data_IF_561597805741
#
_entry.id   IF_561597805741
#
_cell.length_a   1.000
_cell.length_b   1.000
_cell.length_c   1.000
_cell.angle_alpha   90.00
_cell.angle_beta   90.00
_cell.angle_gamma   90.00
#
_symmetry.space_group_name_H-M   'P 1'
#
loop_
_entity.id
_entity.type
_entity.pdbx_description
1 polymer ?
#
# COMPACT_ATOMS: atom_id res chain seq x y z
N UNK A 1 27.97 -12.34 41.52
CA UNK A 1 27.02 -12.92 41.06
C UNK A 1 26.88 -14.45 41.61
N UNK A 2 25.98 -15.38 41.49
CA UNK A 2 25.64 -16.37 41.62
C UNK A 2 25.63 -16.85 40.15
N UNK A 3 25.91 -18.17 40.03
CA UNK A 3 25.64 -18.77 38.67
C UNK A 3 24.22 -18.48 37.90
N UNK A 4 23.59 -18.69 38.95
CA UNK A 4 21.83 -18.75 38.37
C UNK A 4 21.82 -17.17 38.24
N UNK A 5 21.91 -16.38 38.62
CA UNK A 5 21.95 -15.10 38.59
C UNK A 5 22.37 -14.57 37.25
N UNK A 6 23.63 -15.05 36.78
CA UNK A 6 24.24 -15.39 35.53
C UNK A 6 23.19 -15.60 34.46
N UNK A 7 22.77 -16.87 34.89
CA UNK A 7 21.86 -17.57 33.26
C UNK A 7 21.00 -16.97 33.41
N UNK A 8 19.83 -16.31 34.30
CA UNK A 8 18.95 -15.85 34.00
C UNK A 8 19.09 -14.25 33.69
N UNK A 9 20.17 -13.78 33.56
CA UNK A 9 21.06 -12.38 32.90
C UNK A 9 20.76 -12.46 31.71
N UNK A 10 21.46 -14.06 31.19
CA UNK A 10 21.47 -14.55 30.01
C UNK A 10 20.32 -14.05 29.30
N UNK A 11 19.53 -15.27 30.05
CA UNK A 11 18.24 -15.71 29.38
C UNK A 11 17.13 -14.42 28.76
N UNK A 12 17.56 -13.13 29.82
CA UNK A 12 16.49 -12.36 29.69
C UNK A 12 17.09 -11.39 29.17
N UNK A 13 18.74 -11.01 28.74
CA UNK A 13 19.16 -10.03 27.50
C UNK A 13 19.39 -10.45 26.30
N UNK A 14 19.31 -12.23 26.19
CA UNK A 14 18.98 -13.12 25.03
C UNK A 14 17.38 -12.40 24.26
N UNK A 15 16.48 -13.08 25.42
CA UNK A 15 15.24 -12.62 25.02
C UNK A 15 14.94 -10.65 24.73
N UNK A 16 15.45 -9.99 25.32
CA UNK A 16 15.84 -8.41 24.96
C UNK A 16 15.99 -8.38 23.13
N UNK A 17 17.31 -8.59 22.89
CA UNK A 17 17.82 -8.93 22.18
C UNK A 17 16.86 -9.40 20.99
N UNK A 18 16.67 -10.97 21.09
CA UNK A 18 15.73 -11.31 19.78
C UNK A 18 14.37 -9.97 19.91
N UNK A 19 13.54 -9.75 20.71
CA UNK A 19 12.91 -9.17 20.71
C UNK A 19 13.56 -7.70 19.62
N UNK A 20 14.09 -7.20 19.95
CA UNK A 20 14.73 -5.60 19.43
C UNK A 20 14.46 -6.06 17.97
N UNK A 21 15.44 -7.47 17.98
CA UNK A 21 15.93 -7.82 16.25
C UNK A 21 14.79 -8.09 15.41
N UNK A 22 13.63 -8.20 15.74
CA UNK A 22 12.50 -8.37 15.24
C UNK A 22 11.38 -7.31 14.97
N UNK A 23 11.74 -6.68 16.16
CA UNK A 23 10.67 -5.16 16.05
C UNK A 23 11.59 -4.52 15.16
N UNK A 24 12.64 -4.64 15.29
CA UNK A 24 13.79 -3.64 14.05
C UNK A 24 13.40 -4.58 12.24
N UNK A 25 13.17 -5.68 12.43
CA UNK A 25 13.32 -6.26 11.24
C UNK A 25 11.90 -5.75 10.35
N UNK A 26 11.12 -6.18 11.28
CA UNK A 26 9.12 -5.94 10.92
C UNK A 26 9.25 -4.45 10.88
N UNK A 27 9.47 -3.58 11.35
CA UNK A 27 9.45 -1.91 11.10
C UNK A 27 10.57 -1.24 10.39
N UNK A 28 11.81 -1.64 10.04
CA UNK A 28 12.66 -0.95 9.40
C UNK A 28 13.26 -1.52 8.13
N UNK A 29 13.29 -2.77 8.21
CA UNK A 29 14.90 -3.91 7.26
C UNK A 29 14.18 -3.43 6.07
N UNK A 30 12.80 -4.28 6.11
CA UNK A 30 12.55 -4.30 4.75
C UNK A 30 11.62 -3.15 3.63
N UNK A 31 11.38 -1.78 4.57
CA UNK A 31 11.19 -0.60 3.60
C UNK A 31 11.99 0.02 3.40
N UNK A 32 11.92 0.20 1.86
CA UNK A 32 13.21 1.48 1.49
C UNK A 32 12.30 2.38 1.01
N UNK A 33 12.70 3.87 1.16
CA UNK A 33 12.59 5.22 0.43
C UNK A 33 12.21 5.16 -0.75
N UNK A 34 11.08 4.99 -1.54
CA UNK A 34 11.01 5.27 -2.54
C UNK A 34 11.14 6.71 -3.53
N UNK A 35 11.75 6.80 -4.89
CA UNK A 35 11.60 8.54 -4.76
C UNK A 35 11.10 8.50 -6.32
N UNK A 36 10.42 9.45 -6.54
CA UNK A 36 9.34 9.88 -7.65
C UNK A 36 10.11 9.73 -9.14
N UNK A 37 11.13 9.78 -9.21
CA UNK A 37 11.53 9.14 -10.70
C UNK A 37 11.59 7.67 -10.73
N UNK A 38 11.32 6.84 -9.58
CA UNK A 38 10.90 5.59 -9.77
C UNK A 38 9.91 4.92 -9.74
N UNK A 39 8.51 5.63 -9.71
CA UNK A 39 7.68 5.00 -9.71
C UNK A 39 6.59 6.26 -10.07
N UNK A 40 5.26 5.88 -11.10
CA UNK A 40 4.30 6.42 -11.61
C UNK A 40 2.91 6.20 -10.88
N UNK A 41 2.69 7.59 -10.50
CA UNK A 41 1.23 7.58 -10.11
C UNK A 41 0.29 7.65 -10.93
N UNK A 42 -0.31 6.64 -11.44
CA UNK A 42 -1.05 6.79 -12.37
C UNK A 42 -3.15 6.86 -12.06
N UNK A 43 -4.22 7.10 -12.82
CA UNK A 43 -5.18 6.88 -12.32
C UNK A 43 -5.61 6.08 -13.79
N UNK A 44 -6.77 5.65 -13.87
CA UNK A 44 -7.22 4.73 -15.16
C UNK A 44 -8.48 5.29 -15.61
N UNK A 45 -8.77 6.23 -16.63
CA UNK A 45 -9.90 7.00 -17.12
C UNK A 45 -10.71 5.57 -17.46
N UNK A 46 -12.18 6.64 -17.32
CA UNK A 46 -13.34 5.19 -17.53
C UNK A 46 -13.41 4.56 -19.15
N UNK A 47 -12.19 4.89 -20.05
CA UNK A 47 -11.92 4.62 -21.34
C UNK A 47 -10.88 3.61 -21.46
N UNK A 48 -10.26 2.93 -20.20
CA UNK A 48 -9.13 2.19 -19.70
C UNK A 48 -7.70 2.67 -19.93
N UNK A 49 -7.83 3.69 -20.61
CA UNK A 49 -6.47 4.45 -20.45
C UNK A 49 -5.60 4.97 -19.50
N UNK A 50 -4.66 4.35 -18.77
CA UNK A 50 -3.43 4.70 -17.71
C UNK A 50 -2.91 5.90 -17.81
N UNK A 51 -3.28 7.00 -17.40
CA UNK A 51 -2.67 8.79 -17.26
C UNK A 51 -1.98 8.62 -16.05
N UNK A 52 -0.96 9.01 -15.89
CA UNK A 52 0.22 9.48 -14.84
C UNK A 52 -0.82 10.69 -14.70
N UNK A 53 -0.59 10.62 -12.98
CA UNK A 53 -1.35 12.35 -12.45
C UNK A 53 -0.11 13.24 -12.01
N UNK A 54 -0.40 14.58 -12.43
CA UNK A 54 0.17 15.61 -12.07
C UNK A 54 0.38 15.44 -10.65
N UNK A 55 1.86 15.05 -9.69
CA UNK A 55 1.80 15.16 -8.41
C UNK A 55 2.95 15.84 -7.79
N UNK A 56 3.05 16.20 -6.72
CA UNK A 56 3.88 17.26 -5.88
C UNK A 56 4.46 16.47 -4.82
N UNK A 57 5.54 16.73 -4.26
CA UNK A 57 5.65 16.65 -2.48
C UNK A 57 5.53 15.05 -2.27
N UNK A 58 6.25 14.49 -2.98
CA UNK A 58 6.31 12.90 -2.90
C UNK A 58 7.05 12.32 -1.86
N UNK A 59 6.18 11.43 -1.09
CA UNK A 59 7.00 10.70 -0.22
C UNK A 59 6.32 9.56 -0.51
N UNK A 60 7.55 7.90 -0.88
CA UNK A 60 7.02 7.03 -0.91
C UNK A 60 7.97 5.87 -0.26
N UNK A 61 7.31 4.87 0.54
CA UNK A 61 8.34 3.65 0.72
C UNK A 61 7.29 2.20 -0.03
N UNK A 62 8.75 1.16 -0.22
CA UNK A 62 8.11 -0.03 -0.62
C UNK A 62 8.79 -0.54 0.05
N UNK A 63 8.73 -2.10 -0.66
CA UNK A 63 9.90 -3.24 -0.21
C UNK A 63 9.36 -4.45 -0.90
N UNK A 64 10.72 -4.84 -1.35
CA UNK A 64 11.08 -5.96 -2.75
C UNK A 64 10.66 -7.27 -2.26
N UNK A 65 10.39 -7.46 -0.57
CA UNK A 65 9.49 -8.85 -0.30
C UNK A 65 8.04 -8.89 -0.42
N UNK A 66 7.19 -8.05 -0.59
CA UNK A 66 5.83 -8.04 -1.49
C UNK A 66 5.42 -7.06 -2.04
N UNK A 67 4.58 -7.39 -3.15
CA UNK A 67 3.97 -6.32 -4.05
C UNK A 67 2.82 -5.60 -3.10
N UNK A 68 2.46 -5.61 -1.80
CA UNK A 68 1.46 -4.80 -1.26
C UNK A 68 2.19 -4.21 -0.13
N UNK A 69 3.43 -3.65 0.02
CA UNK A 69 4.08 -3.17 0.33
C UNK A 69 4.08 -1.49 0.54
N UNK A 70 3.88 -1.01 -0.82
CA UNK A 70 3.95 -0.02 -1.41
C UNK A 70 3.02 0.93 -0.90
N UNK A 71 3.55 2.24 -0.27
CA UNK A 71 2.63 3.26 0.04
C UNK A 71 3.38 4.63 -0.39
N UNK A 72 2.38 5.58 -0.79
CA UNK A 72 2.48 6.51 -1.13
C UNK A 72 1.56 8.26 -0.54
N UNK A 73 2.55 9.73 -0.63
CA UNK A 73 1.54 10.57 -0.19
C UNK A 73 2.07 11.30 -0.79
N UNK A 74 1.31 12.16 -1.43
CA UNK A 74 1.47 13.58 -2.58
C UNK A 74 0.53 14.22 -2.40
N UNK A 75 0.93 15.83 -3.28
CA UNK A 75 -0.10 16.47 -3.47
C UNK A 75 -0.48 16.62 -5.00
N UNK A 76 -1.35 16.83 -5.28
CA UNK A 76 -2.10 16.75 -6.55
C UNK A 76 -2.86 18.29 -7.26
N UNK A 77 -2.70 18.67 -7.79
CA UNK A 77 -3.61 20.26 -8.30
C UNK A 77 -4.88 19.72 -9.04
N UNK A 78 -5.36 18.37 -8.87
CA UNK A 78 -6.53 17.68 -9.87
C UNK A 78 -7.66 17.60 -8.51
N UNK A 79 -9.11 18.68 -8.82
CA UNK A 79 -9.74 18.11 -8.11
C UNK A 79 -10.81 17.40 -7.94
N UNK A 80 -11.36 16.41 -7.04
CA UNK A 80 -12.13 15.63 -6.82
C UNK A 80 -13.10 15.89 -7.77
N UNK A 81 -13.73 16.74 -8.21
CA UNK A 81 -14.73 16.81 -9.08
C UNK A 81 -14.26 16.35 -10.49
N UNK A 82 -12.82 16.62 -11.35
CA UNK A 82 -12.66 16.45 -12.14
C UNK A 82 -11.57 15.04 -12.04
N UNK A 83 -11.40 14.02 -10.94
CA UNK A 83 -11.09 13.26 -10.91
C UNK A 83 -12.52 12.10 -11.14
N UNK A 84 -13.16 12.19 -10.63
CA UNK A 84 -14.63 11.66 -10.77
C UNK A 84 -15.34 11.69 -11.94
N UNK A 85 -15.18 13.27 -12.73
CA UNK A 85 -15.27 12.84 -14.09
C UNK A 85 -14.74 11.82 -15.31
N UNK A 86 -13.56 12.31 -14.93
CA UNK A 86 -12.61 11.63 -15.83
C UNK A 86 -12.17 9.58 -15.64
N UNK A 87 -12.04 9.42 -14.36
CA UNK A 87 -11.37 7.78 -13.57
C UNK A 87 -11.91 7.49 -13.39
N UNK A 88 -11.79 5.93 -13.12
CA UNK A 88 -12.77 4.89 -12.72
C UNK A 88 -12.59 4.78 -11.29
N UNK A 89 -13.93 5.02 -10.51
CA UNK A 89 -13.74 4.79 -8.88
C UNK A 89 -13.63 3.13 -8.61
N UNK A 90 -12.93 3.54 -7.67
CA UNK A 90 -12.54 2.11 -7.18
C UNK A 90 -13.46 1.50 -5.72
N UNK A 91 -14.08 1.06 -6.06
CA UNK A 91 -15.15 0.22 -4.86
C UNK A 91 -14.34 -0.69 -4.11
N UNK A 92 -14.16 -0.70 -2.46
CA UNK A 92 -13.91 -1.26 -1.77
C UNK A 92 -12.08 -1.01 -1.67
N UNK A 93 -12.00 0.05 -1.74
CA UNK A 93 -10.50 0.38 -1.31
C UNK A 93 -10.24 0.38 0.29
N UNK A 94 -9.37 -0.48 0.11
CA UNK A 94 -8.76 -0.50 1.93
C UNK A 94 -7.36 -0.21 2.28
N UNK A 95 -7.26 0.89 2.26
CA UNK A 95 -5.88 1.35 2.90
C UNK A 95 -5.18 0.47 3.82
N UNK A 96 -3.88 -0.02 3.47
CA UNK A 96 -2.90 -1.07 4.28
C UNK A 96 -2.62 -0.16 5.17
N UNK A 97 -1.76 -0.83 6.67
CA UNK A 97 -1.02 -0.26 7.05
C UNK A 97 0.01 -0.15 6.67
N UNK A 98 0.71 1.53 7.27
CA UNK A 98 2.23 1.13 7.34
C UNK A 98 3.13 1.03 8.74
N UNK A 99 4.33 0.67 8.78
CA UNK A 99 4.93 1.27 9.69
C UNK A 99 5.48 2.94 10.54
N UNK A 100 4.99 2.66 11.78
CA UNK A 100 4.40 3.78 12.40
C UNK A 100 5.69 5.01 12.52
N UNK A 101 6.97 4.94 11.88
CA UNK A 101 7.64 5.98 10.85
C UNK A 101 7.26 6.94 10.14
N UNK A 102 6.58 6.20 8.97
CA UNK A 102 5.82 6.87 7.67
C UNK A 102 4.81 7.58 8.17
N UNK A 103 5.06 8.65 8.69
CA UNK A 103 4.00 9.83 8.95
C UNK A 103 2.91 10.20 8.30
N UNK A 104 3.41 10.34 7.12
CA UNK A 104 2.36 10.91 5.81
C UNK A 104 1.06 10.11 5.76
N UNK A 105 0.96 8.81 6.39
CA UNK A 105 0.04 7.92 6.00
C UNK A 105 -0.45 7.56 7.04
N UNK A 106 -2.02 7.15 7.45
CA UNK A 106 -2.31 6.57 8.29
C UNK A 106 -3.47 6.26 8.14
N UNK A 107 -3.41 4.95 7.62
CA UNK A 107 -4.59 3.41 7.32
C UNK A 107 -6.17 3.73 7.75
N UNK A 108 -6.13 4.02 9.21
CA UNK A 108 -7.42 4.63 9.76
C UNK A 108 -7.89 5.95 9.21
N UNK A 109 -7.26 6.62 9.48
CA UNK A 109 -7.42 8.29 8.73
C UNK A 109 -8.15 8.28 7.27
N UNK A 110 -7.48 7.39 6.43
CA UNK A 110 -7.74 6.94 4.86
C UNK A 110 -8.79 6.33 5.12
N UNK A 111 -9.36 5.65 5.65
CA UNK A 111 -10.40 4.85 6.09
C UNK A 111 -11.54 5.47 6.33
N UNK A 112 -11.38 6.35 7.60
CA UNK A 112 -12.61 7.37 8.29
C UNK A 112 -12.76 8.42 6.32
N UNK A 113 -11.97 8.65 6.08
CA UNK A 113 -12.39 9.40 5.41
C UNK A 113 -12.92 8.90 3.76
N UNK A 114 -12.49 8.05 3.34
CA UNK A 114 -13.21 6.89 2.30
C UNK A 114 -14.78 7.02 3.05
N UNK A 115 -15.45 6.65 4.29
CA UNK A 115 -16.00 5.90 4.72
C UNK A 115 -17.12 7.65 5.25
N UNK A 116 -16.64 8.53 5.18
CA UNK A 116 -17.00 9.61 5.25
C UNK A 116 -17.43 10.79 4.17
N UNK A 117 -16.98 9.93 2.91
CA UNK A 117 -17.05 10.53 1.53
C UNK A 117 -16.10 12.16 1.32
N UNK A 118 -15.36 12.41 2.45
CA UNK A 118 -13.94 13.57 2.17
C UNK A 118 -13.20 12.90 1.42
N UNK A 119 -13.13 12.13 1.10
CA UNK A 119 -11.54 10.97 -0.05
C UNK A 119 -12.42 10.22 -0.25
N UNK A 120 -11.82 10.00 -1.83
CA UNK A 120 -12.50 9.42 -3.05
C UNK A 120 -11.52 7.91 -3.62
N UNK A 121 -11.65 6.92 -4.00
CA UNK A 121 -10.46 6.20 -4.08
C UNK A 121 -10.69 6.02 -5.77
N UNK A 122 -9.72 5.58 -6.17
CA UNK A 122 -9.84 5.76 -7.79
C UNK A 122 -9.07 4.21 -8.32
N UNK A 123 -9.14 3.57 -9.34
CA UNK A 123 -8.20 2.43 -9.90
C UNK A 123 -6.96 3.16 -10.47
N UNK A 124 -5.86 2.97 -9.58
CA UNK A 124 -4.21 3.75 -10.51
C UNK A 124 -4.36 2.92 -11.70
N UNK A 125 -3.67 1.35 -11.93
CA UNK A 125 -3.30 0.64 -12.67
C UNK A 125 -4.10 -0.52 -12.10
N UNK A 126 -4.74 -1.68 -12.99
CA UNK A 126 -5.20 -2.73 -12.71
C UNK A 126 -3.87 -4.05 -12.79
N UNK A 127 -3.42 -4.90 -12.01
CA UNK A 127 -2.82 -6.11 -12.48
C UNK A 127 -1.41 -5.47 -12.63
N UNK A 128 -1.36 -4.52 -11.69
CA UNK A 128 0.75 -3.82 -12.04
C UNK A 128 1.69 -5.60 -11.79
N UNK A 129 0.92 -6.52 -10.86
CA UNK A 129 1.31 -7.25 -10.41
C UNK A 129 -0.07 -8.79 -10.57
N UNK A 130 -0.40 -9.54 -11.08
CA UNK A 130 -1.07 -10.20 -11.49
C UNK A 130 -2.19 -10.14 -9.91
N UNK A 131 -3.40 -10.08 -10.06
CA UNK A 131 -4.37 -9.85 -8.58
C UNK A 131 -3.80 -8.14 -8.06
N UNK A 132 -3.12 -7.72 -8.38
CA UNK A 132 -2.55 -6.95 -7.30
C UNK A 132 -2.60 -5.15 -8.28
N UNK A 133 -3.83 -4.07 -7.87
CA UNK A 133 -4.02 -3.11 -8.46
C UNK A 133 -3.33 -2.01 -7.59
N UNK A 134 -3.12 -1.11 -8.26
CA UNK A 134 -2.45 0.07 -7.64
C UNK A 134 -3.95 1.20 -7.35
N UNK A 135 -3.76 1.52 -6.21
CA UNK A 135 -5.35 2.38 -5.77
C UNK A 135 -4.88 3.40 -4.90
N UNK A 136 -5.34 4.98 -6.12
CA UNK A 136 -5.18 6.26 -5.65
C UNK A 136 -6.28 6.75 -4.77
N UNK A 137 -5.93 7.35 -3.94
CA UNK A 137 -7.27 7.85 -3.16
C UNK A 137 -6.75 9.54 -2.75
N UNK A 138 -7.62 10.53 -3.36
CA UNK A 138 -7.63 12.20 -3.54
C UNK A 138 -8.58 12.28 -2.24
N UNK A 139 -8.27 13.38 -1.36
CA UNK A 139 -9.01 13.99 -0.61
C UNK A 139 -9.15 15.77 -0.89
N UNK A 140 -10.12 16.28 -0.61
CA UNK A 140 -10.95 17.58 -0.72
C UNK A 140 -9.82 18.37 -0.81
N UNK A 141 -8.66 18.52 0.16
CA UNK A 141 -7.62 19.31 0.21
C UNK A 141 -6.41 19.18 -0.75
N UNK A 142 -6.74 18.51 -1.73
CA UNK A 142 -5.66 18.18 -2.76
C UNK A 142 -4.37 17.09 -1.99
N UNK A 143 -4.55 16.57 -1.19
CA UNK A 143 -3.91 15.91 -0.76
C UNK A 143 -4.16 13.73 -1.05
N UNK A 144 -3.32 13.51 -2.00
CA UNK A 144 -3.27 12.66 -2.53
C UNK A 144 -2.05 11.15 -1.45
N UNK A 145 -2.80 10.10 -1.76
CA UNK A 145 -2.78 8.83 -1.44
C UNK A 145 -2.47 7.68 -2.28
N UNK A 146 -1.34 6.67 -2.44
CA UNK A 146 -1.58 5.22 -2.96
C UNK A 146 -1.19 4.12 -2.65
N UNK A 147 -1.29 3.02 -2.77
CA UNK A 147 -0.90 1.95 -2.23
C UNK A 147 -1.49 0.62 -3.51
N UNK A 148 -0.83 -0.25 -2.80
CA UNK A 148 -0.82 -1.18 -3.73
C UNK A 148 -1.56 -2.42 -2.71
N UNK A 149 -2.80 -3.16 -3.62
CA UNK A 149 -4.23 -4.13 -3.12
C UNK A 149 -4.78 -5.24 -3.61
N UNK A 150 -5.29 -6.07 -3.07
CA UNK A 150 -5.26 -7.22 -3.54
C UNK A 150 -6.52 -7.00 -4.58
N UNK A 151 -6.99 -7.47 -5.52
CA UNK A 151 -8.19 -7.16 -6.52
C UNK A 151 -9.08 -8.82 -6.02
N UNK A 152 -10.18 -9.04 -6.82
CA UNK A 152 -11.01 -10.28 -6.39
C UNK A 152 -9.81 -11.28 -7.21
N UNK A 153 -9.24 -10.68 -8.30
CA UNK A 153 -8.69 -12.20 -9.02
C UNK A 153 -7.65 -12.62 -8.29
N UNK A 154 -6.89 -11.90 -7.48
CA UNK A 154 -5.60 -11.71 -6.57
C UNK A 154 -6.40 -12.68 -5.54
N UNK A 155 -7.02 -12.17 -4.67
CA UNK A 155 -7.51 -12.95 -3.67
C UNK A 155 -7.83 -14.30 -3.77
N UNK A 156 -8.95 -14.77 -5.19
CA UNK A 156 -9.42 -16.08 -5.66
C UNK A 156 -7.54 -16.41 -5.43
N UNK A 157 -6.72 -16.56 -6.26
CA UNK A 157 -5.86 -17.43 -6.73
C UNK A 157 -4.77 -17.22 -5.81
N UNK A 158 -4.58 -16.23 -4.54
CA UNK A 158 -3.47 -16.78 -3.10
C UNK A 158 -4.47 -17.36 -2.31
N UNK A 159 -5.94 -17.41 -2.21
CA UNK A 159 -6.26 -18.01 -1.60
C UNK A 159 -6.33 -20.10 -1.68
N UNK A 160 -6.05 -20.22 -3.08
CA UNK A 160 -6.47 -21.40 -3.62
C UNK A 160 -7.53 -21.89 -4.10
N UNK A 161 -8.67 -20.36 -3.73
CA UNK A 161 -10.24 -20.57 -4.42
C UNK A 161 -9.75 -20.82 -6.23
N UNK A 162 -11.43 -21.45 -7.09
CA UNK A 162 -11.41 -21.42 -8.15
C UNK A 162 -11.37 -19.69 -8.62
N UNK A 163 -10.37 -19.58 -9.90
CA UNK A 163 -10.81 -17.87 -10.22
C UNK A 163 -11.65 -17.87 -11.17
N UNK A 164 -12.11 -16.42 -10.63
CA UNK A 164 -13.41 -16.12 -11.27
C UNK A 164 -13.45 -15.94 -12.96
N UNK A 165 -14.29 -16.21 -13.58
CA UNK A 165 -14.24 -16.17 -15.04
C UNK A 165 -13.78 -15.15 -15.81
N UNK A 166 -14.25 -13.87 -15.25
CA UNK A 166 -13.81 -12.49 -15.99
C UNK A 166 -12.44 -12.12 -15.34
N UNK A 167 -11.43 -12.87 -14.70
CA UNK A 167 -10.18 -12.84 -14.14
C UNK A 167 -9.32 -13.16 -15.50
N UNK A 168 -8.54 -12.50 -15.67
CA UNK A 168 -7.37 -12.70 -16.80
C UNK A 168 -6.82 -14.11 -16.26
N UNK A 169 -5.77 -15.28 -17.26
CA UNK A 169 -5.37 -16.24 -16.64
C UNK A 169 -4.12 -16.17 -15.86
N UNK A 170 -4.16 -16.83 -14.96
CA UNK A 170 -2.64 -16.83 -14.02
C UNK A 170 -1.88 -17.14 -14.60
N UNK A 171 -0.45 -16.56 -13.89
CA UNK A 171 0.75 -17.12 -14.47
C UNK A 171 0.89 -18.36 -13.80
N UNK A 172 1.45 -19.30 -14.74
CA UNK A 172 2.16 -20.47 -13.92
C UNK A 172 2.67 -20.44 -12.96
N UNK A 173 2.43 -20.72 -12.16
CA UNK A 173 3.47 -21.19 -10.71
C UNK A 173 4.22 -22.38 -11.08
N UNK A 174 5.75 -21.87 -11.46
CA UNK A 174 7.18 -22.57 -11.61
C UNK A 174 7.19 -23.03 -9.89
#
# INVERSE_FOLDING_TARGET
MTRGQFVVTAIVLSGVAAGALLWWTETRAYYEPVSMDAVTISATTFDGVVDPLPIADFEGIDADTSPLRFRACFTTPLSLALMTETYQPYAGATPLNTPGWFGCYDAGTLTRALEAGTGLAFLGEANIVYGIDQIVMITEDGHGYAWHQLNHCGEAAYSGDPVPEDCPPAPERN
#
